data_IF_124248620651
#
_entry.id   IF_124248620651
#
_cell.length_a   1.000
_cell.length_b   1.000
_cell.length_c   1.000
_cell.angle_alpha   90.00
_cell.angle_beta   90.00
_cell.angle_gamma   90.00
#
_symmetry.space_group_name_H-M   'P 1'
#
loop_
_entity.id
_entity.type
_entity.pdbx_description
1 polymer ?
#
# COMPACT_ATOMS: atom_id res chain seq x y z
N UNK A 1 8.72 -38.66 -21.09
CA UNK A 1 8.75 -39.45 -20.28
C UNK A 1 9.68 -39.08 -19.04
N UNK A 2 10.97 -39.74 -18.90
CA UNK A 2 12.26 -39.58 -18.30
C UNK A 2 12.67 -37.47 -18.49
N UNK A 3 12.78 -37.34 -19.67
CA UNK A 3 13.39 -35.89 -20.26
C UNK A 3 12.18 -34.70 -19.37
N UNK A 4 10.95 -35.05 -19.17
CA UNK A 4 10.13 -34.03 -19.20
C UNK A 4 10.13 -33.90 -17.38
N UNK A 5 10.39 -35.28 -16.57
CA UNK A 5 10.80 -35.07 -15.29
C UNK A 5 11.69 -34.41 -14.79
N UNK A 6 13.22 -34.08 -15.66
CA UNK A 6 14.54 -33.79 -15.27
C UNK A 6 14.80 -31.94 -15.07
N UNK A 7 13.25 -31.48 -16.19
CA UNK A 7 13.47 -30.37 -16.63
C UNK A 7 12.14 -29.51 -15.42
N UNK A 8 11.57 -30.50 -15.08
CA UNK A 8 10.48 -29.68 -14.25
C UNK A 8 11.42 -29.90 -12.89
N UNK A 9 12.17 -31.36 -12.46
CA UNK A 9 12.51 -30.67 -11.19
C UNK A 9 13.93 -29.25 -11.47
N UNK A 10 14.44 -29.23 -12.28
CA UNK A 10 15.24 -27.83 -12.27
C UNK A 10 14.80 -26.57 -12.22
N UNK A 11 13.73 -26.90 -13.10
CA UNK A 11 12.78 -25.12 -12.98
C UNK A 11 11.84 -24.81 -11.49
N UNK A 12 11.75 -25.94 -10.69
CA UNK A 12 11.00 -26.15 -9.48
C UNK A 12 12.37 -25.44 -8.84
N UNK A 13 13.50 -25.88 -8.99
CA UNK A 13 14.66 -25.53 -8.08
C UNK A 13 14.88 -24.30 -8.30
N UNK A 14 15.02 -24.05 -9.40
CA UNK A 14 15.38 -22.29 -9.94
C UNK A 14 14.13 -21.90 -9.51
N UNK A 15 13.23 -21.79 -9.56
CA UNK A 15 12.13 -21.01 -9.05
C UNK A 15 12.18 -20.94 -7.49
N UNK A 16 12.45 -22.30 -7.00
CA UNK A 16 11.91 -22.40 -5.09
C UNK A 16 13.64 -21.24 -4.88
N UNK A 17 14.47 -21.47 -5.18
CA UNK A 17 16.06 -20.89 -5.04
C UNK A 17 15.35 -18.65 -5.73
N UNK A 18 14.89 -19.18 -6.42
CA UNK A 18 14.17 -17.36 -6.82
C UNK A 18 13.07 -16.72 -5.74
N UNK A 19 11.90 -17.85 -5.42
CA UNK A 19 11.15 -17.39 -4.72
C UNK A 19 11.82 -16.99 -3.00
N UNK A 20 13.04 -18.12 -2.71
CA UNK A 20 13.54 -17.46 -1.32
C UNK A 20 14.20 -16.73 -1.37
N UNK A 21 14.48 -15.97 -2.23
CA UNK A 21 15.23 -14.50 -1.72
C UNK A 21 14.27 -13.72 -1.21
N UNK A 22 14.75 -13.44 -0.31
CA UNK A 22 14.43 -12.75 1.10
C UNK A 22 13.67 -11.53 0.56
N UNK A 23 14.19 -10.86 -0.17
CA UNK A 23 13.32 -9.31 -1.02
C UNK A 23 12.20 -9.30 -1.80
N UNK A 24 11.89 -10.75 -2.33
CA UNK A 24 10.47 -11.22 -2.88
C UNK A 24 9.93 -11.80 -2.11
N UNK A 25 10.17 -12.17 -0.69
CA UNK A 25 9.30 -12.78 0.10
C UNK A 25 8.64 -11.38 0.71
N UNK A 26 9.49 -10.72 0.94
CA UNK A 26 9.19 -9.27 2.07
C UNK A 26 8.27 -8.52 1.29
N UNK A 27 7.97 -8.29 -0.27
CA UNK A 27 7.68 -7.73 -0.78
C UNK A 27 6.32 -8.24 -1.51
N UNK A 28 6.23 -9.52 -1.57
CA UNK A 28 4.84 -10.63 -2.01
C UNK A 28 3.93 -10.76 -0.71
N UNK A 29 4.42 -10.20 0.68
CA UNK A 29 3.83 -10.25 1.91
C UNK A 29 3.17 -9.05 2.34
N UNK A 30 3.96 -7.68 1.83
CA UNK A 30 3.52 -6.84 1.93
C UNK A 30 2.20 -6.24 0.72
N UNK A 31 2.29 -6.66 -0.14
CA UNK A 31 1.69 -6.67 -1.23
C UNK A 31 0.05 -7.66 -1.03
N UNK A 32 0.22 -8.70 -0.43
CA UNK A 32 -1.23 -9.03 0.00
C UNK A 32 -1.64 -8.64 1.53
N UNK A 33 -0.97 -8.38 2.41
CA UNK A 33 -1.48 -7.81 3.29
C UNK A 33 -2.03 -6.45 3.19
N UNK A 34 -1.58 -5.46 2.56
CA UNK A 34 -2.02 -4.05 1.44
C UNK A 34 -2.93 -4.44 1.10
N UNK A 35 -3.67 -5.66 0.06
CA UNK A 35 -4.53 -5.91 -0.67
C UNK A 35 -5.88 -6.39 0.45
N UNK A 36 -5.38 -6.76 1.27
CA UNK A 36 -6.32 -7.26 2.13
C UNK A 36 -6.99 -6.52 3.35
N UNK A 37 -5.75 -5.54 3.73
CA UNK A 37 -6.31 -4.69 4.49
C UNK A 37 -7.22 -3.39 3.57
N UNK A 38 -6.99 -2.96 2.84
CA UNK A 38 -7.44 -2.19 1.80
C UNK A 38 -9.00 -2.49 2.06
N UNK A 39 -9.44 -3.86 1.54
CA UNK A 39 -10.45 -4.34 1.92
C UNK A 39 -12.04 -4.23 3.05
N UNK A 40 -10.40 -4.25 4.01
CA UNK A 40 -10.99 -4.20 5.41
C UNK A 40 -11.64 -2.78 5.32
N UNK A 41 -10.98 -1.94 5.22
CA UNK A 41 -10.99 -0.26 5.48
C UNK A 41 -12.67 0.02 4.31
N UNK A 42 -12.33 -0.78 2.73
CA UNK A 42 -12.74 -0.35 2.08
C UNK A 42 -14.23 -1.13 2.71
N UNK A 43 -14.69 -1.80 3.52
CA UNK A 43 -15.81 -2.94 3.80
C UNK A 43 -16.51 -1.81 5.20
N UNK A 44 -15.48 -1.40 6.21
CA UNK A 44 -15.85 -0.28 6.79
C UNK A 44 -16.21 1.19 6.95
N UNK A 45 -16.10 1.49 5.38
CA UNK A 45 -16.54 2.54 4.81
C UNK A 45 -17.96 2.46 4.40
N UNK A 46 -17.87 1.79 3.32
CA UNK A 46 -18.87 0.59 2.75
C UNK A 46 -20.47 0.44 3.62
N UNK A 47 -20.11 -0.55 4.64
CA UNK A 47 -20.91 -0.92 5.35
C UNK A 47 -21.23 -0.22 6.66
N UNK A 48 -20.53 0.62 7.53
CA UNK A 48 -20.62 0.67 8.66
C UNK A 48 -20.41 2.28 8.46
N UNK A 49 -20.15 2.98 8.07
CA UNK A 49 -19.86 4.44 7.39
C UNK A 49 -21.07 5.06 7.02
N UNK A 50 -21.49 4.43 5.01
CA UNK A 50 -22.39 4.83 4.71
C UNK A 50 -23.70 5.14 4.99
N UNK A 51 -24.05 3.68 5.87
CA UNK A 51 -25.81 3.68 6.15
C UNK A 51 -26.25 4.72 6.81
N UNK A 52 -25.20 5.20 8.18
CA UNK A 52 -25.57 6.30 8.92
C UNK A 52 -26.13 7.45 7.78
N UNK A 53 -25.09 7.60 7.47
CA UNK A 53 -25.02 8.98 6.34
C UNK A 53 -25.61 9.24 5.39
N UNK A 54 -26.59 8.02 5.01
CA UNK A 54 -27.41 7.73 4.25
C UNK A 54 -28.51 8.24 4.63
N UNK A 55 -29.40 7.66 5.94
CA UNK A 55 -29.95 7.74 6.63
C UNK A 55 -30.27 9.34 7.01
N UNK A 56 -29.09 9.94 7.40
CA UNK A 56 -29.09 10.82 7.86
C UNK A 56 -29.59 12.31 6.24
N UNK A 57 -29.07 12.08 5.31
CA UNK A 57 -29.33 12.55 4.11
C UNK A 57 -30.51 12.34 3.63
N UNK A 58 -31.72 11.31 4.40
CA UNK A 58 -32.85 11.34 3.75
C UNK A 58 -33.23 9.85 3.21
N UNK A 59 -32.50 8.63 3.72
CA UNK A 59 -33.08 7.25 2.99
C UNK A 59 -32.05 7.48 1.43
N UNK A 60 -30.99 7.71 1.10
CA UNK A 60 -30.96 7.88 0.00
C UNK A 60 -29.26 7.06 -0.03
N UNK A 61 -29.62 5.99 -0.78
CA UNK A 61 -28.53 5.02 -0.98
C UNK A 61 -27.10 5.78 -1.68
N UNK A 62 -25.99 6.26 -1.22
CA UNK A 62 -25.63 7.26 -2.24
C UNK A 62 -24.69 6.39 -3.93
N UNK A 63 -24.69 5.04 -3.53
CA UNK A 63 -24.53 3.96 -4.88
C UNK A 63 -25.66 4.13 -5.77
N UNK A 64 -26.97 4.71 -5.54
CA UNK A 64 -27.64 4.72 -6.06
C UNK A 64 -28.31 6.35 -6.66
N UNK A 65 -27.05 7.25 -6.34
CA UNK A 65 -27.67 8.70 -7.05
C UNK A 65 -26.61 8.85 -8.50
N UNK A 66 -27.25 8.65 -9.07
CA UNK A 66 -26.62 9.00 -10.43
C UNK A 66 -27.49 10.39 -11.59
N UNK A 67 -27.03 10.95 -12.12
CA UNK A 67 -27.69 11.66 -13.42
C UNK A 67 -27.98 10.87 -14.69
N UNK A 68 -29.14 10.18 -15.16
CA UNK A 68 -28.93 9.92 -16.45
C UNK A 68 -29.07 10.76 -17.37
N UNK A 69 -28.06 10.84 -18.42
CA UNK A 69 -27.73 12.13 -19.78
C UNK A 69 -28.77 11.80 -20.97
N UNK A 70 -29.70 10.98 -20.88
CA UNK A 70 -31.08 10.96 -21.17
C UNK A 70 -32.23 11.62 -21.50
N UNK A 71 -32.96 12.33 -22.42
CA UNK A 71 -34.15 13.25 -22.90
C UNK A 71 -35.20 12.62 -22.58
N UNK A 72 -35.03 11.07 -22.00
CA UNK A 72 -36.25 10.15 -21.77
C UNK A 72 -36.11 9.73 -20.16
N UNK A 73 -37.77 8.46 -20.45
CA UNK A 73 -37.54 8.36 -19.13
C UNK A 73 -36.91 7.80 -17.87
N UNK A 74 -36.75 8.33 -16.71
CA UNK A 74 -35.12 7.93 -15.81
C UNK A 74 -35.33 6.91 -15.35
N UNK A 75 -34.37 5.75 -15.43
CA UNK A 75 -34.30 4.45 -14.63
C UNK A 75 -34.54 4.33 -13.48
N UNK A 76 -35.04 3.85 -13.25
CA UNK A 76 -35.69 3.73 -11.09
C UNK A 76 -34.36 3.23 -10.43
N UNK A 77 -33.17 2.33 -11.36
CA UNK A 77 -31.70 1.97 -10.47
C UNK A 77 -31.02 2.15 -11.24
N UNK A 78 -30.03 2.79 -10.82
CA UNK A 78 -28.37 2.53 -11.70
C UNK A 78 -27.98 1.30 -12.16
N UNK A 79 -28.47 -0.26 -11.78
CA UNK A 79 -28.63 -1.63 -12.42
C UNK A 79 -28.89 -1.43 -13.96
N UNK A 80 -30.08 -0.84 -13.97
CA UNK A 80 -30.87 -0.81 -15.23
C UNK A 80 -30.25 0.21 -15.92
N UNK A 81 -29.98 1.44 -15.48
CA UNK A 81 -29.63 2.45 -16.28
C UNK A 81 -27.99 1.73 -17.00
N UNK A 82 -27.61 1.28 -16.56
CA UNK A 82 -26.03 0.64 -17.15
C UNK A 82 -26.37 -0.95 -17.73
N UNK A 83 -27.55 -1.69 -17.55
CA UNK A 83 -27.85 -2.62 -18.16
C UNK A 83 -28.25 -2.42 -19.95
N UNK A 84 -29.49 -1.02 -19.95
CA UNK A 84 -29.60 -0.18 -21.09
C UNK A 84 -29.06 0.01 -21.82
N UNK A 85 -27.44 0.47 -21.06
CA UNK A 85 -26.22 1.42 -22.02
C UNK A 85 -26.56 2.66 -22.24
N UNK A 86 -27.71 3.17 -21.29
CA UNK A 86 -27.89 4.94 -20.92
C UNK A 86 -26.66 4.96 -19.96
N UNK A 87 -25.86 6.45 -20.47
CA UNK A 87 -24.71 6.92 -20.08
C UNK A 87 -25.24 7.63 -18.85
N UNK A 88 -25.11 7.50 -17.61
CA UNK A 88 -25.00 7.87 -16.34
C UNK A 88 -23.74 8.18 -15.80
N UNK A 89 -24.37 9.75 -15.13
CA UNK A 89 -22.92 10.35 -14.52
C UNK A 89 -23.32 9.61 -13.07
N UNK A 90 -22.50 8.53 -12.33
CA UNK A 90 -22.93 8.31 -11.03
C UNK A 90 -21.88 8.96 -9.80
N UNK A 91 -22.20 9.55 -9.77
CA UNK A 91 -21.42 10.86 -8.72
C UNK A 91 -21.26 10.13 -7.46
N UNK A 92 -22.38 9.51 -7.24
CA UNK A 92 -22.50 8.83 -5.64
C UNK A 92 -21.47 8.16 -5.60
N UNK A 93 -21.22 6.81 -6.68
CA UNK A 93 -20.22 5.94 -6.42
C UNK A 93 -18.44 6.67 -6.74
N UNK A 94 -18.63 8.01 -7.18
CA UNK A 94 -17.45 8.37 -7.13
C UNK A 94 -17.11 9.02 -5.79
N UNK A 95 -17.99 9.97 -5.58
CA UNK A 95 -17.87 10.38 -3.64
C UNK A 95 -17.95 9.39 -2.80
N UNK A 96 -18.13 7.79 -2.96
CA UNK A 96 -17.74 6.61 -1.96
C UNK A 96 -16.51 6.29 -2.45
N UNK A 97 -16.05 6.42 -3.78
CA UNK A 97 -14.30 5.98 -3.69
C UNK A 97 -13.65 7.44 -3.63
N UNK A 98 -14.17 8.53 -2.79
CA UNK A 98 -13.14 9.75 -2.52
C UNK A 98 -13.11 9.69 -1.09
N UNK A 99 -14.43 9.00 -0.22
CA UNK A 99 -14.08 8.89 1.04
C UNK A 99 -13.50 7.53 1.61
N UNK A 100 -13.79 6.54 0.55
CA UNK A 100 -12.46 5.52 0.51
C UNK A 100 -11.08 5.63 0.46
N UNK A 101 -10.19 6.61 -0.14
CA UNK A 101 -9.25 7.10 -0.54
C UNK A 101 -8.68 7.67 0.72
N UNK A 102 -10.10 8.93 1.30
CA UNK A 102 -9.23 9.85 2.48
C UNK A 102 -9.31 9.10 3.46
N UNK A 103 -9.92 8.18 3.91
CA UNK A 103 -10.53 6.99 5.05
C UNK A 103 -8.91 6.30 5.06
N UNK A 104 -8.49 5.80 3.80
CA UNK A 104 -7.38 4.69 3.95
C UNK A 104 -6.27 5.65 4.09
N UNK A 105 -5.97 6.86 3.74
CA UNK A 105 -4.96 7.44 3.67
C UNK A 105 -4.82 7.68 5.31
N UNK A 106 -6.08 8.56 5.80
CA UNK A 106 -5.63 8.42 7.47
C UNK A 106 -5.83 7.61 8.43
N UNK A 107 -5.76 6.19 7.73
CA UNK A 107 -5.91 5.00 8.49
C UNK A 107 -4.04 5.10 8.83
N UNK A 108 -3.59 4.54 7.32
CA UNK A 108 -1.69 4.73 7.08
C UNK A 108 -1.40 6.03 7.74
N UNK A 109 -2.17 7.14 7.76
CA UNK A 109 -1.06 8.44 8.70
C UNK A 109 -1.57 8.11 10.24
N UNK A 110 -2.59 7.58 10.21
CA UNK A 110 -2.80 7.02 12.50
C UNK A 110 -1.84 6.19 12.48
N UNK A 111 -1.75 5.12 11.73
CA UNK A 111 -0.80 4.12 12.14
C UNK A 111 0.98 3.96 12.28
N UNK A 112 1.18 4.80 10.99
CA UNK A 112 2.55 5.52 10.80
C UNK A 112 2.95 7.09 12.50
N UNK A 113 1.97 7.74 12.80
CA UNK A 113 1.69 8.65 13.68
C UNK A 113 2.06 7.90 14.82
N UNK A 114 1.11 6.74 14.82
CA UNK A 114 1.46 6.08 16.43
C UNK A 114 2.22 4.91 16.43
N UNK A 115 3.04 4.39 15.43
CA UNK A 115 4.37 3.90 15.29
C UNK A 115 5.70 4.77 15.96
N UNK A 116 5.40 5.89 14.69
CA UNK A 116 6.48 6.79 15.44
C UNK A 116 5.96 7.47 16.84
N UNK A 117 5.13 7.43 17.63
CA UNK A 117 5.12 7.44 18.87
C UNK A 117 5.75 6.73 19.88
N UNK A 118 5.33 5.51 19.31
CA UNK A 118 5.99 4.19 20.07
C UNK A 118 6.77 3.79 19.76
N UNK A 119 7.84 3.53 18.79
CA UNK A 119 8.93 3.92 18.83
C UNK A 119 10.01 5.22 18.17
N UNK A 120 10.89 5.51 19.78
CA UNK A 120 11.53 6.42 19.55
C UNK A 120 12.55 6.51 18.63
N UNK A 121 12.57 7.65 17.57
CA UNK A 121 12.93 7.76 16.01
C UNK A 121 14.06 7.07 16.53
N UNK A 122 14.81 5.67 15.90
CA UNK A 122 15.73 5.01 15.77
C UNK A 122 16.70 5.89 14.78
N UNK A 123 17.99 6.74 15.74
CA UNK A 123 18.75 8.12 15.58
C UNK A 123 19.15 7.49 14.26
N UNK A 124 19.50 7.68 13.37
CA UNK A 124 19.64 7.31 11.71
C UNK A 124 21.18 7.23 12.24
N UNK A 125 21.53 5.79 12.02
CA UNK A 125 22.84 5.30 11.96
C UNK A 125 23.73 6.30 11.49
N UNK A 126 23.91 7.55 11.97
CA UNK A 126 24.73 8.99 11.48
C UNK A 126 26.10 8.03 10.90
N UNK A 127 26.45 7.67 9.98
CA UNK A 127 27.11 7.41 8.98
C UNK A 127 28.24 8.41 9.16
N UNK A 128 29.36 7.47 10.20
CA UNK A 128 30.68 8.06 10.34
C UNK A 128 31.76 8.43 8.83
N UNK A 129 31.91 10.26 8.57
CA UNK A 129 32.54 10.31 7.83
C UNK A 129 34.13 10.28 8.27
N UNK A 130 34.96 10.21 7.73
CA UNK A 130 36.70 10.03 8.04
C UNK A 130 37.07 11.84 8.00
N UNK A 131 37.43 11.76 8.75
CA UNK A 131 37.84 13.41 9.25
C UNK A 131 39.03 13.85 8.09
N UNK A 132 39.76 12.81 7.44
CA UNK A 132 40.55 12.99 6.28
C UNK A 132 40.10 13.20 5.00
N UNK A 133 39.23 12.49 4.55
CA UNK A 133 38.97 12.57 2.98
C UNK A 133 37.37 12.52 3.02
N UNK A 134 36.74 12.23 4.48
CA UNK A 134 35.27 12.77 4.05
C UNK A 134 34.36 11.69 3.66
N UNK A 135 35.21 10.95 2.97
CA UNK A 135 34.02 9.49 2.72
C UNK A 135 33.40 8.82 3.90
N UNK A 136 32.13 8.25 3.54
CA UNK A 136 31.49 7.25 4.17
C UNK A 136 32.29 6.25 4.70
N UNK A 137 32.50 5.99 6.27
CA UNK A 137 33.31 4.67 6.99
C UNK A 137 32.35 4.06 7.99
N UNK A 138 33.09 2.78 7.95
CA UNK A 138 32.01 1.83 8.88
C UNK A 138 32.62 2.34 10.60
N UNK A 139 31.52 2.44 11.72
CA UNK A 139 31.10 2.84 12.87
C UNK A 139 32.69 2.82 13.61
N UNK A 140 33.16 0.93 13.70
CA UNK A 140 34.32 0.52 14.05
C UNK A 140 35.67 0.66 13.08
N UNK A 141 35.83 0.99 12.18
CA UNK A 141 36.86 1.08 11.05
C UNK A 141 38.05 2.18 12.01
N UNK A 142 39.27 1.41 12.07
CA UNK A 142 40.02 1.91 12.83
C UNK A 142 40.85 2.51 11.88
N UNK A 143 41.02 2.47 10.56
CA UNK A 143 41.82 2.55 9.49
C UNK A 143 40.75 3.29 8.33
N UNK A 144 40.71 4.08 7.79
CA UNK A 144 40.27 4.83 6.61
C UNK A 144 40.64 3.06 5.04
N UNK A 145 39.30 2.89 4.41
CA UNK A 145 39.69 2.02 3.31
C UNK A 145 40.50 3.01 2.20
N UNK A 146 39.73 4.69 2.12
CA UNK A 146 40.17 4.74 0.88
C UNK A 146 41.44 6.01 1.19
N UNK A 147 41.84 6.60 2.51
CA UNK A 147 42.74 7.35 2.40
C UNK A 147 43.63 6.47 3.24
N UNK A 148 43.85 5.57 3.95
CA UNK A 148 44.73 4.49 4.52
C UNK A 148 45.15 5.11 6.12
N UNK A 149 44.16 6.82 6.34
CA UNK A 149 44.29 7.09 7.51
C UNK A 149 44.20 6.37 8.62
N UNK A 150 45.08 6.80 10.35
CA UNK A 150 44.70 5.97 10.90
C UNK A 150 43.01 6.75 12.03
N UNK A 151 42.59 6.09 12.44
CA UNK A 151 41.76 6.81 12.91
C UNK A 151 40.88 6.87 14.47
N UNK A 152 41.24 7.79 14.83
CA UNK A 152 40.89 7.05 16.52
C UNK A 152 39.20 6.97 16.86
N UNK A 153 39.19 5.60 17.56
CA UNK A 153 37.94 5.24 17.74
C UNK A 153 37.07 6.59 18.83
N UNK A 154 36.18 6.85 17.88
CA UNK A 154 35.20 7.62 18.96
C UNK A 154 34.14 6.36 19.65
N UNK A 155 34.88 6.67 21.08
CA UNK A 155 33.44 5.77 21.82
C UNK A 155 32.37 6.60 21.45
N UNK A 156 31.33 5.61 20.92
CA UNK A 156 29.61 6.06 21.32
C UNK A 156 29.15 6.32 22.47
#
# INVERSE_FOLDING_TARGET
MNFEMEISMSFLKDFKDFAMRGNVVDLAVGVIIGAAFGKIVTSLVNDVVMPPIGLLLGGVDFSNLFIPLTTGTAPATLAEAKAAGIPVLAYGMFLNTVFEFLIIAFCIFAIISQIKRFTPAEAPVEIRKCDYCREAIADDATRCPHCTAELTIKEC
#
